data_IF_567576776625
#
_entry.id   IF_567576776625
#
_cell.length_a   1.000
_cell.length_b   1.000
_cell.length_c   1.000
_cell.angle_alpha   90.00
_cell.angle_beta   90.00
_cell.angle_gamma   90.00
#
_symmetry.space_group_name_H-M   'P 1'
#
loop_
_entity.id
_entity.type
_entity.pdbx_description
1 polymer ?
#
# COMPACT_ATOMS: atom_id res chain seq x y z
N UNK A 1 0.62 1.05 -16.95
CA UNK A 1 0.43 0.18 -16.08
C UNK A 1 -0.99 0.49 -15.43
N UNK A 2 -1.89 -0.33 -15.50
CA UNK A 2 -3.49 -0.03 -15.25
C UNK A 2 -3.84 -0.17 -13.46
N UNK A 3 -4.96 0.48 -13.28
CA UNK A 3 -5.65 -0.11 -11.74
C UNK A 3 -5.71 -0.99 -11.70
N UNK A 4 -5.97 -2.55 -12.04
CA UNK A 4 -5.44 -3.67 -11.73
C UNK A 4 -4.80 -4.07 -11.17
N UNK A 5 -3.22 -3.17 -11.47
CA UNK A 5 -2.00 -3.54 -11.10
C UNK A 5 -2.08 -3.41 -9.22
N UNK A 6 -2.75 -2.05 -9.13
CA UNK A 6 -2.52 -1.69 -7.46
C UNK A 6 -3.91 -2.66 -6.45
N UNK A 7 -4.35 -2.50 -7.21
CA UNK A 7 -5.49 -3.81 -6.26
C UNK A 7 -5.05 -5.24 -6.29
N UNK A 8 -4.01 -5.69 -7.53
CA UNK A 8 -3.54 -7.24 -7.19
C UNK A 8 -2.32 -6.95 -6.06
N UNK A 9 -1.19 -5.81 -6.10
CA UNK A 9 -0.80 -5.46 -5.16
C UNK A 9 -0.89 -5.61 -3.39
N UNK A 10 -2.59 -4.83 -3.84
CA UNK A 10 -3.00 -4.62 -2.23
C UNK A 10 -3.27 -5.99 -1.92
N UNK A 11 -3.84 -6.67 -3.01
CA UNK A 11 -4.27 -8.42 -2.24
C UNK A 11 -3.36 -9.09 -1.79
N UNK A 12 -1.79 -9.10 -2.62
CA UNK A 12 -0.47 -9.78 -2.02
C UNK A 12 -0.07 -9.10 -0.83
N UNK A 13 -0.15 -7.90 -0.75
CA UNK A 13 0.16 -6.86 0.39
C UNK A 13 -0.56 -7.47 2.17
N UNK A 14 -1.97 -7.70 1.54
CA UNK A 14 -2.58 -8.40 2.44
C UNK A 14 -2.78 -9.70 3.35
N UNK A 15 -2.33 -10.42 2.18
CA UNK A 15 -2.13 -11.52 2.28
C UNK A 15 -0.38 -11.89 3.20
N UNK A 16 0.44 -10.96 2.80
CA UNK A 16 2.09 -10.78 3.03
C UNK A 16 2.00 -10.45 4.21
N UNK A 17 1.06 -9.37 4.63
CA UNK A 17 0.82 -8.70 5.80
C UNK A 17 0.36 -10.20 6.77
N UNK A 18 -0.69 -10.88 6.86
CA UNK A 18 -1.07 -11.54 7.32
C UNK A 18 -0.46 -12.58 7.43
N UNK A 19 0.54 -13.35 6.60
CA UNK A 19 1.90 -14.17 7.19
C UNK A 19 2.71 -13.51 8.27
N UNK A 20 3.07 -12.46 7.94
CA UNK A 20 4.05 -11.57 8.74
C UNK A 20 3.70 -11.53 10.16
N UNK A 21 2.43 -11.31 10.06
CA UNK A 21 1.69 -11.42 11.74
C UNK A 21 1.88 -12.49 12.64
N UNK A 22 1.40 -13.46 11.65
CA UNK A 22 2.17 -14.74 12.34
C UNK A 22 3.21 -14.63 12.65
N UNK A 23 4.12 -14.75 11.91
CA UNK A 23 5.82 -14.42 12.21
C UNK A 23 6.38 -13.25 13.77
N UNK A 24 5.18 -12.27 13.58
CA UNK A 24 5.49 -10.82 14.41
C UNK A 24 5.03 -11.21 15.57
N UNK A 25 3.68 -12.34 15.70
CA UNK A 25 3.44 -12.36 17.12
C UNK A 25 4.13 -13.77 17.84
N UNK A 26 4.99 -14.47 16.98
CA UNK A 26 5.99 -15.69 17.38
C UNK A 26 7.29 -14.97 18.06
N UNK A 27 7.41 -13.90 17.51
CA UNK A 27 9.38 -13.22 17.92
C UNK A 27 8.54 -11.91 18.36
N UNK A 28 7.89 -11.33 17.91
CA UNK A 28 7.78 -9.90 18.51
C UNK A 28 6.73 -9.47 19.79
N UNK A 29 6.45 -10.44 19.77
CA UNK A 29 4.91 -10.40 21.16
C UNK A 29 3.80 -10.40 20.22
N UNK A 30 2.54 -10.08 21.01
CA UNK A 30 1.65 -9.45 20.67
C UNK A 30 1.21 -8.45 20.35
N UNK A 31 1.63 -7.63 21.12
CA UNK A 31 1.65 -6.05 20.96
C UNK A 31 2.16 -5.28 19.70
N UNK A 32 3.78 -6.41 19.48
CA UNK A 32 4.28 -5.96 18.14
C UNK A 32 3.56 -6.55 16.57
N UNK A 33 2.77 -7.49 17.02
CA UNK A 33 2.29 -8.28 16.16
C UNK A 33 0.40 -7.35 15.35
N UNK A 34 -0.10 -6.87 16.56
CA UNK A 34 -0.93 -6.02 16.13
C UNK A 34 -0.64 -4.79 16.05
N UNK A 35 0.46 -3.72 16.47
CA UNK A 35 1.04 -3.16 15.77
C UNK A 35 0.94 -3.15 14.57
N UNK A 36 1.72 -4.39 13.90
CA UNK A 36 2.28 -4.53 11.96
C UNK A 36 0.85 -4.56 10.90
N UNK A 37 -0.16 -5.09 11.82
CA UNK A 37 -1.73 -6.03 11.40
C UNK A 37 -2.09 -3.91 10.88
N UNK A 38 -2.31 -3.82 12.14
CA UNK A 38 -2.82 -2.19 11.93
C UNK A 38 -1.89 -1.28 11.38
N UNK A 39 -0.68 -1.18 10.91
CA UNK A 39 0.48 -0.65 10.47
C UNK A 39 0.34 -0.94 8.55
N UNK A 40 0.38 -2.13 8.43
CA UNK A 40 -0.04 -2.89 7.03
C UNK A 40 -1.73 -2.42 6.75
N UNK A 41 -2.36 -2.47 7.48
CA UNK A 41 -4.04 -1.98 7.09
C UNK A 41 -3.98 -0.61 6.64
N UNK A 42 -3.42 0.22 7.42
CA UNK A 42 -3.64 1.45 7.41
C UNK A 42 -2.59 1.95 6.37
N UNK A 43 -1.60 1.32 5.99
CA UNK A 43 -0.92 2.18 4.33
C UNK A 43 -1.92 1.33 3.52
N UNK A 44 -2.55 0.08 3.25
CA UNK A 44 -3.18 -0.36 2.53
C UNK A 44 -4.34 0.60 2.02
N UNK A 45 -5.65 1.00 3.42
CA UNK A 45 -6.35 2.40 3.49
C UNK A 45 -6.11 3.15 2.51
N UNK A 46 -4.55 3.59 2.93
CA UNK A 46 -4.05 5.26 1.87
C UNK A 46 -3.65 4.72 0.90
N UNK A 47 -3.12 3.47 0.31
CA UNK A 47 -2.77 3.15 -1.16
C UNK A 47 -4.71 3.08 -2.15
N UNK A 48 -4.97 2.39 -0.97
CA UNK A 48 -6.75 2.54 -1.79
C UNK A 48 -7.67 3.93 -2.24
N UNK A 49 -7.22 5.06 -1.02
CA UNK A 49 -7.88 6.32 -1.22
C UNK A 49 -6.93 7.14 -2.05
N UNK A 50 -5.54 7.24 -2.40
CA UNK A 50 -5.12 7.65 -3.49
C UNK A 50 -5.11 7.02 -4.64
N UNK A 51 -5.50 5.94 -4.96
CA UNK A 51 -6.17 5.12 -6.29
C UNK A 51 -7.37 6.01 -6.50
N UNK A 52 -8.23 5.61 -5.48
CA UNK A 52 -10.13 6.72 -6.44
C UNK A 52 -9.33 8.25 -5.98
N UNK A 53 -8.26 8.66 -5.27
CA UNK A 53 -7.95 9.91 -5.83
C UNK A 53 -7.80 10.06 -6.94
N UNK A 54 -6.42 9.56 -7.82
CA UNK A 54 -6.15 9.82 -8.87
C UNK A 54 -6.89 9.29 -10.22
N UNK A 55 -8.28 8.04 -9.86
CA UNK A 55 -9.03 7.96 -10.69
C UNK A 55 -10.23 9.40 -10.62
N UNK A 56 -10.30 9.62 -9.63
CA UNK A 56 -11.62 10.73 -9.79
C UNK A 56 -10.68 11.95 -10.57
N UNK A 57 -9.34 12.30 -10.44
CA UNK A 57 -9.04 13.17 -11.10
C UNK A 57 -8.64 13.02 -12.63
N UNK A 58 -8.51 11.67 -12.81
CA UNK A 58 -8.17 11.45 -14.81
C UNK A 58 -9.57 10.75 -15.37
N UNK A 59 -10.65 10.90 -14.29
CA UNK A 59 -11.70 10.48 -14.88
C UNK A 59 -12.44 11.62 -16.11
N UNK A 60 -13.20 11.70 -16.97
CA UNK A 60 -13.73 12.52 -18.12
C UNK A 60 -14.78 13.35 -17.73
N UNK A 61 -15.42 13.17 -16.46
CA UNK A 61 -15.92 13.80 -15.82
C UNK A 61 -15.77 13.68 -14.31
N UNK A 62 -15.04 14.97 -13.82
CA UNK A 62 -14.44 15.36 -12.22
C UNK A 62 -15.83 15.91 -11.91
N UNK A 63 -15.98 14.85 -11.04
CA UNK A 63 -16.98 15.28 -9.37
C UNK A 63 -16.13 16.09 -8.58
N UNK A 64 -16.55 17.31 -8.26
CA UNK A 64 -15.42 18.47 -7.42
C UNK A 64 -16.33 17.65 -5.72
N UNK A 65 -17.68 17.40 -6.03
CA UNK A 65 -17.65 16.98 -4.39
C UNK A 65 -17.18 15.20 -4.28
N UNK A 66 -16.79 14.41 -4.86
CA UNK A 66 -16.50 13.35 -4.31
C UNK A 66 -14.43 13.48 -4.80
N UNK A 67 -14.05 14.19 -5.28
CA UNK A 67 -12.79 15.00 -4.77
C UNK A 67 -12.27 15.04 -3.70
N UNK A 68 -13.54 16.13 -2.98
CA UNK A 68 -13.56 16.97 -1.93
C UNK A 68 -13.77 16.04 -0.51
N UNK A 69 -14.57 14.79 -0.60
CA UNK A 69 -14.83 13.60 0.32
C UNK A 69 -13.97 12.91 0.42
N UNK A 70 -13.05 12.84 -0.44
CA UNK A 70 -11.93 12.05 -0.80
C UNK A 70 -10.53 12.53 0.29
N UNK A 71 -10.25 13.90 -0.30
CA UNK A 71 -9.59 14.43 0.39
C UNK A 71 -9.69 14.69 2.23
N UNK A 72 -11.39 14.98 2.15
CA UNK A 72 -11.61 15.44 3.63
C UNK A 72 -11.85 14.04 4.94
N UNK A 73 -11.73 12.80 3.22
CA UNK A 73 -11.63 11.25 4.59
C UNK A 73 -10.39 10.98 4.67
N UNK A 74 -9.35 11.28 3.28
CA UNK A 74 -7.70 11.18 3.53
C UNK A 74 -7.14 11.80 4.65
N UNK A 75 -7.11 13.01 4.95
CA UNK A 75 -6.63 13.89 5.78
C UNK A 75 -6.93 13.07 7.31
N UNK A 76 -8.08 13.10 8.12
CA UNK A 76 -8.55 12.37 9.32
C UNK A 76 -7.85 10.78 9.46
N UNK A 77 -7.61 10.13 8.17
CA UNK A 77 -7.30 8.87 8.16
C UNK A 77 -5.97 9.18 8.61
N UNK A 78 -5.41 9.51 8.06
CA UNK A 78 -3.53 9.48 7.39
C UNK A 78 -3.26 10.16 8.97
N UNK A 79 -3.65 11.38 9.50
CA UNK A 79 -2.91 12.22 10.79
C UNK A 79 -3.58 11.76 11.78
N UNK A 80 -5.49 11.86 11.83
CA UNK A 80 -6.12 11.40 13.01
C UNK A 80 -5.61 10.05 13.48
N UNK A 81 -6.43 9.29 12.51
CA UNK A 81 -6.47 7.52 13.28
C UNK A 81 -4.69 7.37 13.41
N UNK A 82 -3.62 7.65 12.65
CA UNK A 82 -2.38 6.88 12.80
C UNK A 82 -1.56 7.90 14.19
N UNK A 83 -2.05 8.76 14.42
CA UNK A 83 -2.24 9.84 15.79
C UNK A 83 -2.96 9.11 16.88
N UNK A 84 -4.47 8.33 16.21
CA UNK A 84 -5.26 7.73 17.37
C UNK A 84 -4.36 5.82 17.59
N UNK A 85 -4.14 5.56 16.62
CA UNK A 85 -3.58 4.00 16.53
C UNK A 85 -2.56 3.91 17.65
N UNK A 86 -1.33 5.26 17.90
CA UNK A 86 -0.42 5.37 18.48
C UNK A 86 -0.57 5.96 19.97
N UNK A 87 -1.39 6.52 19.96
CA UNK A 87 -2.12 7.11 21.78
C UNK A 87 -2.90 6.13 22.29
N UNK A 88 -3.76 5.42 21.60
CA UNK A 88 -4.78 4.76 22.34
C UNK A 88 -4.55 3.34 22.25
N UNK A 89 -3.55 2.63 21.01
CA UNK A 89 -3.55 1.01 20.86
C UNK A 89 -2.49 0.49 21.82
N UNK A 90 -1.57 1.00 22.80
CA UNK A 90 -0.53 0.19 23.79
C UNK A 90 0.61 -0.71 22.31
N UNK A 91 0.27 -0.13 21.12
CA UNK A 91 0.67 -1.11 20.39
C UNK A 91 2.37 -0.48 20.07
N UNK A 92 3.17 -1.49 19.72
CA UNK A 92 4.56 -1.23 19.70
C UNK A 92 4.47 -0.25 18.14
N UNK A 93 5.37 0.85 18.59
CA UNK A 93 5.59 1.82 17.71
C UNK A 93 6.12 1.71 15.93
N UNK A 94 7.87 0.37 16.52
CA UNK A 94 7.89 -0.23 15.71
C UNK A 94 7.38 -1.51 14.98
N UNK A 95 6.29 -1.98 15.44
CA UNK A 95 5.38 -3.03 14.94
C UNK A 95 4.29 -2.02 13.43
N UNK A 96 4.00 -1.29 14.00
CA UNK A 96 3.27 -0.08 13.29
C UNK A 96 4.20 0.28 11.98
N UNK A 97 5.16 0.82 12.53
CA UNK A 97 6.00 1.09 11.26
C UNK A 97 6.41 0.49 10.32
N UNK A 98 7.03 -0.73 10.81
CA UNK A 98 7.27 -2.44 9.54
C UNK A 98 6.09 -2.62 8.88
N UNK A 99 4.82 -2.24 9.85
CA UNK A 99 3.57 -3.34 9.13
C UNK A 99 3.29 -2.26 8.15
N UNK A 100 3.38 -0.90 8.36
CA UNK A 100 2.97 0.06 7.25
C UNK A 100 4.31 0.40 6.12
N UNK A 101 5.59 0.06 6.58
CA UNK A 101 6.26 -0.03 4.91
C UNK A 101 5.88 -1.35 3.79
N UNK A 102 5.40 -2.39 4.68
CA UNK A 102 4.91 -3.93 3.60
C UNK A 102 4.75 -3.30 2.72
N UNK A 103 3.67 -2.82 2.48
CA UNK A 103 3.23 -2.52 0.73
C UNK A 103 3.30 -1.30 -0.10
N UNK A 104 4.35 -0.51 0.53
CA UNK A 104 5.16 -0.26 -0.12
C UNK A 104 6.14 -0.02 -0.57
N UNK A 105 7.14 -1.39 0.04
CA UNK A 105 7.70 -2.77 -0.23
C UNK A 105 7.27 -3.25 -1.92
N UNK A 106 6.56 -4.12 -1.50
CA UNK A 106 6.14 -4.84 -2.47
C UNK A 106 5.38 -4.09 -3.63
N UNK A 107 4.84 -3.16 -3.77
CA UNK A 107 4.19 -2.11 -4.91
C UNK A 107 5.65 -1.52 -5.57
N UNK A 108 7.21 -1.15 -4.51
CA UNK A 108 8.56 -1.05 -5.33
C UNK A 108 8.74 -2.06 -6.25
N UNK A 109 8.90 -3.37 -5.19
CA UNK A 109 9.65 -4.40 -5.70
C UNK A 109 8.78 -5.25 -7.37
N UNK A 110 7.69 -4.72 -7.00
CA UNK A 110 6.12 -4.86 -8.45
C UNK A 110 6.87 -4.37 -9.31
N UNK A 111 7.22 -3.01 -9.10
CA UNK A 111 7.31 -1.60 -10.37
C UNK A 111 8.58 -1.93 -10.68
N UNK A 112 9.70 -2.77 -9.62
CA UNK A 112 10.98 -2.76 -10.51
C UNK A 112 11.07 -3.88 -11.48
N UNK A 113 10.54 -5.02 -10.67
CA UNK A 113 10.38 -5.71 -11.80
C UNK A 113 9.80 -5.69 -13.70
N UNK A 114 8.56 -5.17 -13.10
CA UNK A 114 7.85 -4.77 -14.62
C UNK A 114 8.68 -3.97 -15.35
N UNK A 115 9.49 -3.16 -14.84
CA UNK A 115 10.27 -2.13 -15.72
C UNK A 115 11.68 -3.44 -16.25
N UNK A 116 12.56 -3.66 -15.52
CA UNK A 116 13.70 -4.70 -15.58
C UNK A 116 13.35 -5.49 -16.93
N UNK A 117 11.90 -6.30 -16.85
CA UNK A 117 11.32 -7.37 -17.72
C UNK A 117 11.32 -6.39 -19.14
N UNK A 118 10.59 -5.04 -19.33
CA UNK A 118 10.23 -4.25 -20.28
C UNK A 118 11.87 -4.00 -21.00
N UNK A 119 12.66 -3.58 -20.31
CA UNK A 119 14.40 -3.42 -20.64
C UNK A 119 14.30 -4.96 -21.67
N UNK A 120 14.63 -5.72 -20.79
CA UNK A 120 15.45 -6.84 -21.48
C UNK A 120 14.40 -7.54 -22.70
N UNK A 121 13.47 -7.14 -22.77
CA UNK A 121 12.28 -6.95 -24.27
C UNK A 121 12.96 -6.62 -25.02
N UNK A 122 13.08 -5.27 -25.10
CA UNK A 122 14.00 -4.33 -25.88
C UNK A 122 14.98 -4.65 -26.25
N UNK A 123 15.69 -5.15 -25.41
CA UNK A 123 16.87 -6.05 -25.82
C UNK A 123 17.18 -6.84 -26.63
N UNK A 124 16.53 -7.41 -26.25
CA UNK A 124 16.33 -8.85 -27.23
C UNK A 124 17.13 -9.18 -28.60
N UNK A 125 17.94 -10.03 -28.80
CA UNK A 125 18.60 -9.75 -30.42
C UNK A 125 17.43 -10.03 -31.27
N UNK A 126 16.49 -10.83 -31.00
CA UNK A 126 15.47 -10.92 -32.21
C UNK A 126 14.33 -10.20 -32.10
N UNK A 127 14.54 -8.93 -31.94
CA UNK A 127 13.60 -7.89 -32.12
C UNK A 127 14.59 -6.45 -32.75
N UNK A 128 16.12 -7.02 -33.27
CA UNK A 128 16.67 -5.67 -33.57
C UNK A 128 17.02 -5.76 -35.28
N UNK A 129 16.26 -6.69 -36.02
CA UNK A 129 16.22 -7.54 -37.05
C UNK A 129 15.16 -7.27 -38.37
N UNK A 130 14.08 -6.03 -37.68
CA UNK A 130 13.24 -5.86 -38.23
C UNK A 130 12.80 -4.19 -38.21
#
# INVERSE_FOLDING_TARGET
MGIGFVYRSLKISAVVALLGAVLAATYGGFGFAAGFLCGAGWNILNLLLITWLVQCLFAAQRSKTRLALLLAVKFPLLYGGGFALLAYGDLSVYGVLTGFSIPLIIVALKAAGAGLMDKGLTDSPSNRLT
#
